data_IF_066672364123
#
_entry.id   IF_066672364123
#
_cell.length_a   1.000
_cell.length_b   1.000
_cell.length_c   1.000
_cell.angle_alpha   90.00
_cell.angle_beta   90.00
_cell.angle_gamma   90.00
#
_symmetry.space_group_name_H-M   'P 1'
#
loop_
_entity.id
_entity.type
_entity.pdbx_description
1 polymer ?
#
# COMPACT_ATOMS: atom_id res chain seq x y z
N UNK A 1 11.86 -2.67 8.80
CA UNK A 1 11.48 -3.10 7.61
C UNK A 1 11.55 -4.40 7.27
N UNK A 2 10.97 -5.45 6.24
CA UNK A 2 10.79 -6.62 6.36
C UNK A 2 11.53 -7.05 4.69
N UNK A 3 12.20 -7.93 4.87
CA UNK A 3 13.06 -8.51 3.67
C UNK A 3 12.15 -8.04 2.73
N UNK A 4 10.62 -8.54 2.52
CA UNK A 4 9.59 -8.65 1.40
C UNK A 4 9.51 -7.24 0.76
N UNK A 5 9.48 -5.94 1.54
CA UNK A 5 9.85 -5.04 0.99
C UNK A 5 10.60 -4.23 0.57
N UNK A 6 11.68 -4.72 0.37
CA UNK A 6 13.12 -4.24 -0.64
C UNK A 6 12.71 -4.03 -2.13
N UNK A 7 11.76 -4.74 -3.05
CA UNK A 7 11.73 -4.74 -4.25
C UNK A 7 11.32 -3.79 -4.49
N UNK A 8 10.00 -3.34 -3.53
CA UNK A 8 8.92 -2.39 -4.12
C UNK A 8 9.49 -0.96 -3.31
N UNK A 9 10.52 -0.65 -2.56
CA UNK A 9 11.43 0.13 -2.05
C UNK A 9 12.91 0.77 -2.98
N UNK A 10 12.92 -0.22 -3.59
CA UNK A 10 13.94 0.06 -4.80
C UNK A 10 13.17 0.67 -5.95
N UNK A 11 11.84 0.25 -6.46
CA UNK A 11 11.00 0.93 -7.21
C UNK A 11 10.97 1.75 -6.90
N UNK A 12 10.44 2.14 -6.15
CA UNK A 12 10.12 3.74 -5.87
C UNK A 12 11.16 4.53 -5.85
N UNK A 13 12.21 4.33 -5.87
CA UNK A 13 13.40 4.73 -5.35
C UNK A 13 13.79 5.69 -7.06
N UNK A 14 14.11 4.00 -7.42
CA UNK A 14 14.13 4.30 -9.25
C UNK A 14 13.18 5.09 -9.79
N UNK A 15 11.70 4.70 -9.80
CA UNK A 15 11.22 5.81 -10.05
C UNK A 15 11.43 7.26 -9.62
N UNK A 16 11.68 7.66 -8.91
CA UNK A 16 11.97 9.24 -8.56
C UNK A 16 12.98 9.31 -8.85
N UNK A 17 13.94 9.09 -8.92
CA UNK A 17 15.51 8.61 -9.19
C UNK A 17 15.34 9.56 -11.12
N UNK A 18 14.39 8.74 -11.83
CA UNK A 18 13.45 8.83 -13.07
C UNK A 18 12.87 10.19 -13.05
N UNK A 19 12.07 10.70 -12.41
CA UNK A 19 11.01 11.45 -12.85
C UNK A 19 12.25 13.01 -11.57
N UNK A 20 13.10 12.87 -10.92
CA UNK A 20 13.67 14.07 -10.41
C UNK A 20 13.15 14.34 -8.76
N UNK A 21 12.34 13.48 -8.77
CA UNK A 21 11.76 13.33 -6.94
C UNK A 21 12.79 13.13 -6.01
N UNK A 22 12.75 14.04 -5.13
CA UNK A 22 13.90 13.80 -4.06
C UNK A 22 13.15 12.79 -3.00
N UNK A 23 13.62 12.05 -2.23
CA UNK A 23 13.31 11.38 -1.17
C UNK A 23 13.93 11.46 -0.23
N UNK A 24 13.41 10.95 1.19
CA UNK A 24 14.32 10.36 2.28
C UNK A 24 14.20 9.17 2.49
N UNK A 25 14.73 7.91 3.06
CA UNK A 25 14.12 6.91 3.63
C UNK A 25 14.62 6.83 5.05
N UNK A 26 13.44 6.53 5.79
CA UNK A 26 13.35 6.00 7.71
C UNK A 26 13.00 4.78 7.46
N UNK A 27 14.19 3.60 8.53
CA UNK A 27 13.52 2.90 8.58
C UNK A 27 13.31 2.61 10.14
N UNK A 28 11.97 1.49 10.93
CA UNK A 28 11.78 0.82 12.18
C UNK A 28 12.03 -0.44 11.50
N UNK A 29 12.11 -1.51 12.97
CA UNK A 29 12.09 -2.62 12.92
C UNK A 29 11.00 -3.07 14.48
N UNK A 30 10.19 -1.91 14.97
CA UNK A 30 9.89 -2.30 15.92
C UNK A 30 8.70 -1.03 15.85
N UNK A 31 7.13 -0.30 16.47
CA UNK A 31 6.34 -0.23 16.05
C UNK A 31 6.93 1.23 17.12
N UNK A 32 7.94 1.19 18.45
CA UNK A 32 8.58 2.51 18.57
C UNK A 32 9.36 2.97 17.45
N UNK A 33 10.25 2.73 16.77
CA UNK A 33 11.43 3.01 16.09
C UNK A 33 10.04 3.46 14.64
N UNK A 34 9.26 3.07 14.37
CA UNK A 34 8.37 3.35 13.27
C UNK A 34 7.47 4.61 13.63
N UNK A 35 7.25 4.74 14.89
CA UNK A 35 6.61 5.91 15.57
C UNK A 35 7.81 6.71 15.41
N UNK A 36 8.88 6.91 15.92
CA UNK A 36 10.06 7.74 15.61
C UNK A 36 10.07 8.16 14.29
N UNK A 37 10.60 7.37 13.68
CA UNK A 37 10.40 7.69 11.53
C UNK A 37 9.67 8.37 11.79
N UNK A 38 8.30 8.48 11.22
CA UNK A 38 6.84 9.05 11.35
C UNK A 38 7.10 10.20 11.95
N UNK A 39 7.80 10.76 13.23
CA UNK A 39 8.04 12.09 13.99
C UNK A 39 9.08 13.03 13.17
N UNK A 40 10.46 12.22 12.68
CA UNK A 40 11.41 12.43 11.84
C UNK A 40 11.02 12.97 10.25
N UNK A 41 10.02 12.02 9.90
CA UNK A 41 9.54 12.45 7.98
C UNK A 41 8.46 14.22 8.68
N UNK A 42 7.89 14.19 9.40
CA UNK A 42 7.23 15.24 9.71
C UNK A 42 8.04 16.44 9.91
N UNK A 43 8.94 16.48 10.63
CA UNK A 43 10.12 17.26 11.08
C UNK A 43 10.84 17.80 9.71
N UNK A 44 11.04 17.05 9.05
CA UNK A 44 12.09 17.16 7.44
C UNK A 44 10.90 17.38 6.61
N UNK A 45 9.30 17.64 6.57
CA UNK A 45 8.64 18.34 6.15
C UNK A 45 8.39 17.81 4.74
N UNK A 46 8.27 16.45 4.91
CA UNK A 46 7.94 15.60 3.38
C UNK A 46 6.45 15.80 2.72
N UNK A 47 6.42 15.83 1.33
CA UNK A 47 5.13 16.12 0.77
C UNK A 47 3.94 15.04 0.95
N UNK A 48 5.00 14.16 1.09
CA UNK A 48 3.90 12.71 1.04
C UNK A 48 5.21 11.35 1.92
N UNK A 49 4.16 10.82 2.49
CA UNK A 49 4.65 9.63 2.66
C UNK A 49 4.11 7.70 1.82
N UNK A 50 5.38 7.17 1.46
CA UNK A 50 5.11 5.90 0.70
C UNK A 50 6.02 4.83 1.74
N UNK A 51 4.96 3.68 2.04
CA UNK A 51 5.02 2.10 2.79
C UNK A 51 5.02 1.28 1.87
N UNK A 52 5.50 0.69 1.50
CA UNK A 52 5.12 -0.99 0.90
C UNK A 52 4.35 -1.64 1.72
N UNK A 53 4.25 -3.05 1.49
CA UNK A 53 3.20 -4.00 2.07
C UNK A 53 4.58 -4.40 3.45
N UNK A 54 4.09 -3.94 4.52
CA UNK A 54 5.22 -4.11 5.52
C UNK A 54 4.23 -4.46 7.34
N UNK A 55 4.30 -5.48 7.77
CA UNK A 55 3.21 -5.71 8.94
C UNK A 55 3.78 -5.07 10.22
N UNK A 56 4.86 -4.55 10.29
CA UNK A 56 5.83 -3.92 11.74
C UNK A 56 5.00 -2.27 10.98
N UNK A 57 5.36 -1.48 10.16
CA UNK A 57 4.82 -0.49 9.83
C UNK A 57 3.06 -0.62 9.95
N UNK A 58 2.28 -1.26 9.18
CA UNK A 58 0.84 -1.61 9.46
C UNK A 58 0.03 -1.56 10.83
N UNK A 59 0.98 -2.74 11.60
CA UNK A 59 0.58 -2.71 13.36
C UNK A 59 1.12 -1.24 13.58
N UNK A 60 1.73 -0.30 13.05
CA UNK A 60 1.97 0.78 14.05
C UNK A 60 0.77 2.38 13.24
N UNK A 61 0.42 1.70 12.12
CA UNK A 61 -0.32 2.68 11.23
C UNK A 61 -1.35 3.43 12.29
N UNK A 62 -2.38 3.27 13.19
CA UNK A 62 -2.93 3.55 13.92
C UNK A 62 -2.71 4.34 15.25
N UNK A 63 -0.80 4.15 15.14
CA UNK A 63 -0.32 5.21 15.89
C UNK A 63 0.63 6.93 15.74
N UNK A 64 0.53 6.63 14.11
CA UNK A 64 1.07 7.27 13.42
C UNK A 64 0.30 8.20 12.28
N UNK A 65 -0.88 7.81 12.22
CA UNK A 65 -1.74 8.21 11.17
C UNK A 65 -1.95 9.77 11.76
N UNK A 66 -2.80 9.76 12.34
CA UNK A 66 -3.06 11.41 13.03
C UNK A 66 -1.65 12.38 12.88
N UNK A 67 -0.59 11.94 13.13
CA UNK A 67 0.44 12.84 13.17
C UNK A 67 1.01 13.58 11.45
N UNK A 68 0.38 11.71 10.63
CA UNK A 68 0.53 12.70 9.11
C UNK A 68 -0.49 13.62 8.53
N UNK A 69 -1.67 13.34 8.98
CA UNK A 69 -2.59 14.03 8.87
C UNK A 69 -2.73 15.63 9.43
N UNK A 70 -2.15 15.66 10.76
CA UNK A 70 -2.33 16.96 11.35
C UNK A 70 -1.24 17.82 10.56
N UNK A 71 -0.19 17.40 10.30
CA UNK A 71 1.10 17.52 9.11
C UNK A 71 0.73 18.66 7.56
N UNK A 72 -0.47 17.57 7.44
CA UNK A 72 -1.16 17.59 5.67
C UNK A 72 -0.56 16.86 4.91
N UNK A 73 0.38 15.36 5.51
CA UNK A 73 1.43 14.54 4.86
C UNK A 73 0.51 13.26 4.39
N UNK A 74 -0.19 13.44 3.08
CA UNK A 74 -0.84 11.72 2.74
C UNK A 74 0.57 10.68 2.84
N UNK A 75 -0.47 9.89 3.40
CA UNK A 75 0.54 8.41 3.43
C UNK A 75 -0.30 7.32 2.50
N UNK A 76 0.66 7.30 1.32
CA UNK A 76 0.29 5.70 0.39
C UNK A 76 1.09 4.53 0.93
N UNK A 77 0.09 3.94 0.66
CA UNK A 77 0.53 2.55 1.52
C UNK A 77 0.09 1.06 0.25
N UNK A 78 1.07 -0.12 0.53
CA UNK A 78 1.07 -1.20 -0.43
C UNK A 78 -0.52 -2.34 -0.08
N UNK A 79 -1.30 -1.68 0.88
CA UNK A 79 -2.18 -3.17 1.35
C UNK A 79 -3.47 -2.01 1.88
N UNK A 80 -4.66 -2.24 1.35
CA UNK A 80 -5.77 -2.07 1.77
C UNK A 80 -5.59 -1.94 3.36
N UNK A 81 -5.56 -2.75 4.61
CA UNK A 81 -5.08 -2.67 5.43
C UNK A 81 -4.67 -1.28 6.56
N UNK A 82 -3.72 -0.66 5.46
CA UNK A 82 -3.58 0.47 5.98
C UNK A 82 -4.29 1.65 6.15
N UNK A 83 -5.12 1.79 5.21
CA UNK A 83 -6.34 2.51 4.73
C UNK A 83 -7.08 2.65 6.03
N UNK A 84 -7.78 0.87 6.41
CA UNK A 84 -8.39 0.89 7.44
C UNK A 84 -8.06 1.37 8.68
N UNK A 85 -7.00 1.57 9.32
CA UNK A 85 -5.87 1.97 10.21
C UNK A 85 -5.44 3.26 9.54
N UNK A 86 -5.76 4.23 9.19
CA UNK A 86 -5.93 5.94 8.55
C UNK A 86 -5.18 6.03 7.54
N UNK A 87 -4.39 5.48 7.36
CA UNK A 87 -3.49 5.98 5.87
C UNK A 87 -4.84 6.79 4.77
N UNK A 88 -3.98 7.64 3.88
CA UNK A 88 -4.94 7.90 2.54
C UNK A 88 -5.21 6.75 2.04
N UNK A 89 -4.54 6.15 1.78
CA UNK A 89 -4.73 5.05 0.80
C UNK A 89 -3.79 3.75 0.68
N UNK A 90 -4.60 2.92 0.51
CA UNK A 90 -3.66 1.29 0.24
C UNK A 90 -3.92 0.77 -1.33
N UNK A 91 -2.77 0.69 -2.22
CA UNK A 91 -3.00 -0.20 -3.12
C UNK A 91 -2.28 -1.83 -2.94
N UNK A 92 -3.71 -2.15 -3.14
CA UNK A 92 -3.30 -3.92 -2.76
C UNK A 92 -3.82 -4.58 -4.18
N UNK A 93 -3.73 -6.49 -4.04
CA UNK A 93 -4.23 -7.04 -4.71
C UNK A 93 -5.75 -7.72 -5.16
N UNK A 94 -6.42 -7.30 -5.71
CA UNK A 94 -7.88 -8.01 -5.70
C UNK A 94 -7.93 -9.47 -5.41
N UNK A 95 -7.59 -9.88 -3.83
CA UNK A 95 -7.81 -10.73 -3.90
C UNK A 95 -8.81 -11.94 -4.54
N UNK A 96 -9.43 -11.96 -4.94
CA UNK A 96 -11.06 -12.34 -5.35
C UNK A 96 -10.84 -12.87 -7.06
N UNK A 97 -10.20 -11.99 -7.52
CA UNK A 97 -9.35 -11.92 -8.93
C UNK A 97 -8.28 -13.18 -8.83
N UNK A 98 -7.25 -12.81 -8.09
CA UNK A 98 -6.43 -13.61 -7.70
C UNK A 98 -7.15 -15.36 -7.63
N UNK A 99 -8.15 -15.23 -6.84
CA UNK A 99 -8.55 -16.85 -6.27
C UNK A 99 -9.08 -17.48 -7.42
N UNK A 100 -9.77 -16.63 -8.57
CA UNK A 100 -10.23 -17.22 -9.30
C UNK A 100 -8.91 -17.62 -10.90
N UNK A 101 -8.46 -16.87 -10.61
CA UNK A 101 -7.11 -16.98 -11.89
C UNK A 101 -6.45 -18.21 -11.44
N UNK A 102 -6.03 -18.33 -9.90
CA UNK A 102 -5.74 -19.43 -8.92
C UNK A 102 -6.45 -20.63 -9.49
N UNK A 103 -7.34 -20.79 -9.18
CA UNK A 103 -8.80 -21.65 -9.65
C UNK A 103 -8.44 -21.96 -11.05
N UNK A 104 -8.65 -20.82 -12.04
CA UNK A 104 -8.72 -21.58 -13.61
C UNK A 104 -7.15 -22.09 -13.89
N UNK A 105 -5.73 -21.79 -13.64
CA UNK A 105 -5.03 -22.41 -13.66
C UNK A 105 -4.83 -23.81 -13.12
N UNK A 106 -5.75 -23.70 -11.89
CA UNK A 106 -5.44 -25.45 -11.21
C UNK A 106 -6.27 -26.57 -11.91
N UNK A 107 -7.58 -25.94 -12.63
CA UNK A 107 -8.53 -26.53 -13.73
C UNK A 107 -7.77 -26.82 -15.09
N UNK A 108 -7.12 -25.83 -15.46
CA UNK A 108 -6.21 -25.99 -16.32
C UNK A 108 -5.48 -27.61 -16.27
N UNK A 109 -4.83 -27.83 -14.90
CA UNK A 109 -3.25 -28.23 -15.05
C UNK A 109 -3.85 -29.84 -14.85
N UNK A 110 -4.86 -29.61 -13.93
CA UNK A 110 -5.41 -30.88 -13.09
C UNK A 110 -6.75 -31.44 -14.26
N UNK A 111 -7.56 -31.11 -15.04
CA UNK A 111 -8.87 -31.50 -15.83
C UNK A 111 -8.62 -31.39 -17.16
N UNK A 112 -7.42 -30.18 -17.96
CA UNK A 112 -7.03 -30.24 -19.40
C UNK A 112 -6.10 -30.61 -19.55
N UNK A 113 -5.35 -31.06 -18.65
CA UNK A 113 -3.88 -31.92 -19.02
C UNK A 113 -2.92 -31.00 -19.24
N UNK A 114 -2.67 -29.75 -19.03
CA UNK A 114 -2.00 -28.33 -19.24
C UNK A 114 -0.52 -29.04 -18.66
N UNK A 115 0.52 -29.18 -18.49
CA UNK A 115 2.17 -29.35 -18.35
C UNK A 115 2.24 -28.34 -17.50
N UNK A 116 2.11 -28.04 -15.52
CA UNK A 116 2.88 -27.86 -14.90
C UNK A 116 4.20 -26.85 -14.85
N UNK A 117 4.71 -27.73 -15.60
CA UNK A 117 6.42 -27.10 -16.32
C UNK A 117 6.19 -25.87 -17.37
N UNK A 118 4.93 -26.57 -17.96
CA UNK A 118 5.11 -25.19 -19.43
C UNK A 118 4.16 -24.11 -19.04
N UNK A 119 3.35 -24.33 -17.99
CA UNK A 119 2.46 -23.33 -16.90
C UNK A 119 3.56 -21.94 -16.45
N UNK A 120 2.96 -21.14 -17.36
CA UNK A 120 3.78 -19.16 -16.82
C UNK A 120 3.08 -18.64 -15.54
N UNK A 121 3.84 -18.18 -14.44
CA UNK A 121 3.55 -17.81 -13.68
C UNK A 121 2.80 -16.52 -13.67
N UNK A 122 1.84 -16.24 -13.38
CA UNK A 122 1.21 -15.44 -13.84
C UNK A 122 0.81 -14.56 -13.11
N UNK A 123 1.01 -13.06 -13.58
CA UNK A 123 0.31 -11.94 -12.49
C UNK A 123 -1.02 -10.73 -12.76
N UNK A 124 -1.50 -10.10 -11.88
CA UNK A 124 -2.54 -9.22 -11.92
C UNK A 124 -1.98 -8.17 -12.45
N UNK A 125 -2.31 -7.52 -13.46
CA UNK A 125 -2.13 -6.21 -14.37
C UNK A 125 -2.53 -5.10 -13.26
N UNK A 126 -3.63 -4.95 -12.66
CA UNK A 126 -4.16 -3.52 -11.85
C UNK A 126 -4.07 -4.56 -10.85
N UNK A 127 -4.15 -3.65 -9.71
CA UNK A 127 -5.05 -3.74 -8.38
C UNK A 127 -5.92 -3.32 -8.40
N UNK A 128 -6.67 -2.95 -6.73
CA UNK A 128 -7.66 -2.33 -6.42
C UNK A 128 -7.02 -1.05 -5.73
N UNK A 129 -7.80 0.18 -5.40
CA UNK A 129 -7.13 1.39 -4.18
C UNK A 129 -8.34 1.25 -3.04
N UNK A 130 -7.72 0.92 -1.55
CA UNK A 130 -8.74 1.10 -1.21
C UNK A 130 -8.62 2.56 -0.31
N UNK A 131 -9.21 3.70 0.13
CA UNK A 131 -9.54 5.11 0.10
C UNK A 131 -10.06 5.27 1.40
N UNK A 132 -9.40 5.55 2.40
CA UNK A 132 -9.84 6.35 3.47
C UNK A 132 -10.29 7.57 3.48
N UNK A 133 -11.47 7.62 3.34
CA UNK A 133 -12.62 8.88 3.21
C UNK A 133 -12.42 9.96 4.51
N UNK A 134 -12.16 9.53 5.27
CA UNK A 134 -12.08 10.84 6.78
C UNK A 134 -10.27 11.40 6.88
N UNK A 135 -9.55 9.99 6.02
CA UNK A 135 -8.41 10.74 5.90
C UNK A 135 -8.05 12.04 4.53
N UNK A 136 -9.12 11.41 3.48
CA UNK A 136 -8.85 12.04 2.30
C UNK A 136 -9.65 13.23 2.68
N UNK A 137 -10.62 13.39 3.26
CA UNK A 137 -11.57 14.97 3.46
C UNK A 137 -10.47 15.72 4.44
N UNK A 138 -9.92 15.13 5.74
CA UNK A 138 -9.04 15.95 6.46
C UNK A 138 -7.99 16.62 5.79
N UNK A 139 -6.99 16.04 4.57
CA UNK A 139 -6.54 16.34 4.01
C UNK A 139 -7.05 17.23 2.79
N UNK A 140 -7.96 17.26 2.20
CA UNK A 140 -8.70 17.77 1.30
C UNK A 140 -8.09 17.42 0.04
N UNK A 141 -8.40 16.27 0.13
CA UNK A 141 -7.29 15.88 -1.39
C UNK A 141 -8.78 15.00 -2.07
N UNK A 142 -8.63 15.22 -3.44
CA UNK A 142 -9.51 14.66 -4.23
C UNK A 142 -8.47 12.83 -4.91
N UNK A 143 -9.15 12.03 -4.87
CA UNK A 143 -8.90 10.98 -5.05
C UNK A 143 -9.66 10.22 -6.70
N UNK A 144 -10.63 11.04 -6.90
CA UNK A 144 -10.99 10.77 -8.39
C UNK A 144 -10.27 9.68 -9.31
N UNK A 145 -8.97 10.33 -9.40
CA UNK A 145 -8.38 9.74 -10.71
C UNK A 145 -7.55 8.41 -10.45
N UNK A 146 -7.60 8.17 -9.28
CA UNK A 146 -7.24 6.69 -9.10
C UNK A 146 -8.85 5.54 -10.37
N UNK A 147 -9.60 6.06 -10.28
CA UNK A 147 -10.85 5.21 -10.99
C UNK A 147 -10.33 5.06 -12.94
N UNK A 148 -9.36 5.64 -13.17
CA UNK A 148 -8.55 5.17 -14.65
C UNK A 148 -6.99 4.82 -14.30
N UNK A 149 -6.39 4.21 -13.17
CA UNK A 149 -5.42 4.01 -12.56
C UNK A 149 -5.31 2.39 -12.34
N UNK A 150 -6.66 2.07 -11.51
CA UNK A 150 -6.79 1.11 -10.45
C UNK A 150 -7.85 -0.22 -11.28
N UNK A 151 -8.27 -1.24 -11.03
CA UNK A 151 -9.18 -1.78 -11.51
C UNK A 151 -10.31 -1.64 -10.58
N UNK A 152 -10.30 -1.10 -9.34
CA UNK A 152 -11.71 -0.76 -8.76
C UNK A 152 -11.00 0.30 -7.79
N UNK A 153 -11.77 1.27 -7.19
CA UNK A 153 -11.99 1.95 -6.12
C UNK A 153 -12.36 1.58 -4.93
N UNK A 154 -12.33 1.58 -4.01
CA UNK A 154 -12.96 0.75 -2.56
C UNK A 154 -12.74 2.05 -1.56
N UNK A 155 -14.15 2.27 -1.43
CA UNK A 155 -14.39 3.56 0.07
C UNK A 155 -13.98 3.11 1.47
N UNK A 156 -13.14 3.24 2.31
CA UNK A 156 -13.45 2.84 3.93
C UNK A 156 -13.47 4.11 4.87
N UNK A 157 -13.55 3.77 6.06
CA UNK A 157 -13.48 4.94 7.01
C UNK A 157 -12.37 4.22 8.38
N UNK A 158 -11.73 4.80 8.66
CA UNK A 158 -10.79 3.96 10.11
C UNK A 158 -11.38 3.56 10.85
N UNK A 159 -11.25 2.55 11.22
CA UNK A 159 -11.46 1.43 12.01
C UNK A 159 -11.06 1.95 13.73
N UNK A 160 -12.18 1.81 14.32
CA UNK A 160 -11.78 2.65 16.11
C UNK A 160 -11.09 0.82 16.57
N UNK A 161 -10.90 0.13 16.25
CA UNK A 161 -10.61 -1.53 16.94
C UNK A 161 -10.50 -2.21 16.28
N UNK A 162 -9.54 -2.99 15.95
CA UNK A 162 -9.38 -4.28 15.16
C UNK A 162 -10.21 -5.57 16.15
N UNK A 163 -11.19 -5.93 15.25
CA UNK A 163 -11.88 -6.94 15.67
C UNK A 163 -10.87 -8.32 15.14
#
# INVERSE_FOLDING_TARGET
SQASSLGAIEDAKAYCDEKGIAYVEKTGTTSAEVQAAADALVAEGVDAVFTPQDNTVMTAELSIFEKFIDAGIPHYTGADSFALNGAFCGYGVNYEELGTKTADMAVDILVNGADPAATPIETLERGIVTVNTETAEALGLDYSMFKDMCSDVVETVTAEEFE
#
